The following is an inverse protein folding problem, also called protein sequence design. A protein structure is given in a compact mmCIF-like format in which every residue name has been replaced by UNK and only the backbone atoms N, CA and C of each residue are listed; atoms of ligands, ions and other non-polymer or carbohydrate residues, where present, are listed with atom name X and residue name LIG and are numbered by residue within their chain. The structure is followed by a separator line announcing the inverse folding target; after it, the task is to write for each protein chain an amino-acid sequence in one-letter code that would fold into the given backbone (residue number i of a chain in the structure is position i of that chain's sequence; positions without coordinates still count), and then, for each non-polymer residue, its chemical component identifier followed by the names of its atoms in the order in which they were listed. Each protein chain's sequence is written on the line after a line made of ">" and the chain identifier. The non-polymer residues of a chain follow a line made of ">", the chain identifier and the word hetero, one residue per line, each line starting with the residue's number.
data_IF_326278622241
#
_entry.id   IF_326278622241
#
_cell.length_a   1.000
_cell.length_b   1.000
_cell.length_c   1.000
_cell.angle_alpha   90.00
_cell.angle_beta   90.00
_cell.angle_gamma   90.00
#
_symmetry.space_group_name_H-M   'P 1'
#
loop_
_entity.id
_entity.type
_entity.pdbx_description
1 polymer ?
#
# COMPACT_ATOMS: atom_id res chain seq x y z
N UNK A 1 26.24 37.86 -15.30
CA UNK A 1 26.66 38.15 -16.38
C UNK A 1 26.05 36.54 -16.83
N UNK A 2 25.30 36.08 -18.05
CA UNK A 2 24.14 36.73 -18.76
C UNK A 2 24.02 36.37 -19.94
N UNK A 3 22.84 35.68 -20.11
CA UNK A 3 22.38 35.89 -21.22
C UNK A 3 20.68 36.14 -21.01
N UNK A 4 19.73 36.98 -21.94
CA UNK A 4 18.67 37.76 -22.17
C UNK A 4 18.57 37.80 -23.90
N UNK A 5 17.56 37.15 -24.21
CA UNK A 5 16.69 37.29 -25.22
C UNK A 5 15.57 37.30 -25.51
N UNK A 6 14.29 38.26 -25.26
CA UNK A 6 12.96 37.95 -26.08
C UNK A 6 13.24 38.55 -27.62
N UNK A 7 12.36 37.91 -28.43
CA UNK A 7 11.88 38.47 -30.21
C UNK A 7 10.45 38.45 -29.86
N UNK A 8 10.26 39.96 -29.99
CA UNK A 8 8.94 40.88 -30.08
C UNK A 8 9.86 41.07 -31.59
N UNK A 9 8.75 40.13 -32.42
CA UNK A 9 8.47 41.02 -34.18
C UNK A 9 6.96 41.92 -33.60
N UNK A 10 6.80 43.39 -34.11
CA UNK A 10 5.93 43.99 -33.88
C UNK A 10 6.06 44.05 -35.66
N UNK A 11 4.89 43.25 -36.09
CA UNK A 11 4.41 44.05 -37.67
C UNK A 11 3.36 44.88 -37.84
N UNK A 12 3.44 46.28 -37.70
CA UNK A 12 2.20 47.41 -37.84
C UNK A 12 2.64 47.67 -39.28
N UNK A 13 0.86 47.55 -40.23
CA UNK A 13 0.05 48.32 -41.25
C UNK A 13 -0.77 47.33 -41.45
N UNK A 14 -1.78 47.67 -41.78
CA UNK A 14 -2.22 49.03 -41.80
C UNK A 14 -4.29 49.06 -41.48
N UNK A 15 -4.78 50.40 -41.04
CA UNK A 15 -6.09 50.52 -40.68
C UNK A 15 -6.86 50.29 -42.44
N UNK A 16 -7.43 49.59 -42.06
CA UNK A 16 -9.11 49.76 -43.15
C UNK A 16 -10.35 49.67 -42.31
N UNK A 17 -11.33 50.13 -42.30
CA UNK A 17 -12.77 50.10 -41.73
C UNK A 17 -13.81 49.76 -42.61
N UNK A 18 -14.40 49.00 -42.41
CA UNK A 18 -15.58 48.74 -43.00
C UNK A 18 -16.44 47.49 -42.70
N UNK A 19 -17.33 47.53 -42.20
CA UNK A 19 -17.96 46.82 -41.09
C UNK A 19 -19.37 45.62 -42.36
N UNK A 20 -19.11 44.41 -41.48
CA UNK A 20 -20.06 43.64 -41.67
C UNK A 20 -20.32 42.74 -40.72
N UNK A 21 -21.14 42.56 -40.15
CA UNK A 21 -21.48 41.91 -38.96
C UNK A 21 -22.43 40.81 -39.33
N UNK A 22 -21.43 39.89 -39.12
CA UNK A 22 -21.58 38.14 -39.09
C UNK A 22 -21.21 37.68 -37.90
N UNK A 23 -22.61 37.29 -37.24
CA UNK A 23 -22.30 36.51 -35.85
C UNK A 23 -21.79 35.42 -36.49
N UNK A 24 -20.44 34.64 -36.54
CA UNK A 24 -20.19 33.42 -36.56
C UNK A 24 -20.88 32.44 -35.84
N UNK A 25 -22.21 31.76 -36.83
CA UNK A 25 -21.97 30.52 -35.97
C UNK A 25 -21.42 29.28 -35.27
N UNK A 26 -20.33 29.71 -35.88
CA UNK A 26 -19.25 28.67 -35.08
C UNK A 26 -19.65 29.22 -33.52
N UNK A 27 -19.81 30.32 -33.32
CA UNK A 27 -19.95 31.02 -31.58
C UNK A 27 -20.53 30.51 -30.90
N UNK A 28 -21.80 29.71 -31.62
CA UNK A 28 -22.91 29.85 -30.72
C UNK A 28 -22.85 28.56 -30.63
N UNK A 29 -22.47 27.90 -31.42
CA UNK A 29 -21.96 26.02 -31.23
C UNK A 29 -20.92 26.04 -30.31
N UNK A 30 -20.08 27.13 -29.81
CA UNK A 30 -19.52 26.25 -29.11
C UNK A 30 -20.24 26.53 -27.63
N UNK A 31 -21.20 27.13 -27.61
CA UNK A 31 -22.29 26.95 -25.92
C UNK A 31 -23.65 25.69 -26.04
N UNK A 32 -23.41 24.68 -27.26
CA UNK A 32 -24.47 23.62 -27.54
C UNK A 32 -23.71 22.42 -27.02
N UNK A 33 -22.94 22.39 -26.26
CA UNK A 33 -22.23 21.21 -25.69
C UNK A 33 -22.05 20.89 -24.19
N UNK A 34 -23.13 21.87 -23.71
CA UNK A 34 -23.27 22.04 -22.02
C UNK A 34 -24.54 21.36 -22.11
N UNK A 35 -25.23 19.92 -22.28
CA UNK A 35 -25.66 19.00 -21.81
C UNK A 35 -25.82 19.18 -20.18
N UNK A 36 -27.28 19.87 -19.74
CA UNK A 36 -27.14 20.17 -18.15
C UNK A 36 -26.67 18.03 -17.76
N UNK A 37 -25.73 17.74 -16.93
CA UNK A 37 -25.74 16.44 -16.60
C UNK A 37 -27.27 16.13 -16.19
N UNK A 38 -27.59 14.99 -16.71
CA UNK A 38 -28.40 13.98 -16.55
C UNK A 38 -28.13 13.51 -15.39
N UNK A 39 -28.75 13.36 -14.50
CA UNK A 39 -29.07 13.02 -13.16
C UNK A 39 -28.76 11.29 -12.98
N UNK A 40 -27.60 10.97 -13.20
CA UNK A 40 -27.81 9.35 -12.87
C UNK A 40 -28.70 8.95 -12.09
N UNK A 41 -29.28 9.34 -11.45
CA UNK A 41 -30.26 8.70 -10.29
C UNK A 41 -31.92 8.79 -10.66
N UNK A 42 -31.83 9.05 -12.06
CA UNK A 42 -33.01 9.39 -12.35
C UNK A 42 -33.18 8.72 -14.03
N UNK A 43 -34.15 8.39 -14.45
CA UNK A 43 -34.37 7.63 -16.26
C UNK A 43 -35.91 8.50 -16.52
N UNK A 44 -36.36 9.67 -17.26
CA UNK A 44 -37.50 10.38 -17.50
C UNK A 44 -38.34 10.49 -15.95
N UNK A 45 -37.72 10.96 -15.01
CA UNK A 45 -38.18 11.04 -13.83
C UNK A 45 -38.77 9.80 -12.93
N UNK A 46 -38.37 8.60 -13.37
CA UNK A 46 -38.51 7.32 -12.71
C UNK A 46 -37.11 7.40 -11.86
N UNK A 47 -36.98 6.96 -10.53
CA UNK A 47 -35.79 6.80 -9.50
C UNK A 47 -35.20 5.75 -9.81
N UNK A 48 -33.75 5.10 -10.16
CA UNK A 48 -33.13 4.17 -10.17
C UNK A 48 -31.38 4.46 -9.24
N UNK A 49 -31.32 3.30 -9.06
CA UNK A 49 -29.86 2.92 -8.42
C UNK A 49 -28.80 3.67 -8.79
N UNK A 50 -28.21 4.54 -8.13
CA UNK A 50 -26.83 5.38 -8.56
C UNK A 50 -26.21 5.27 -7.54
N UNK A 51 -24.74 4.97 -8.29
CA UNK A 51 -23.52 5.15 -7.32
C UNK A 51 -22.35 5.92 -7.74
N UNK A 52 -21.83 6.44 -6.39
CA UNK A 52 -20.79 7.79 -6.86
C UNK A 52 -19.74 6.75 -7.37
N UNK A 53 -18.90 8.04 -8.07
CA UNK A 53 -17.53 7.17 -9.09
C UNK A 53 -16.38 6.41 -8.24
N UNK A 54 -16.11 5.66 -8.34
CA UNK A 54 -14.55 5.14 -8.04
C UNK A 54 -13.64 5.85 -8.14
N UNK A 55 -13.13 6.31 -6.80
CA UNK A 55 -12.03 7.02 -6.78
C UNK A 55 -11.21 6.41 -5.25
N UNK A 56 -9.86 6.97 -5.55
CA UNK A 56 -8.68 6.87 -4.75
C UNK A 56 -8.87 7.92 -3.15
N UNK A 57 -10.01 6.89 -2.50
CA UNK A 57 -10.04 7.91 -1.49
C UNK A 57 -9.49 8.14 -0.37
N UNK A 58 -7.95 7.86 -0.55
CA UNK A 58 -6.50 8.43 0.09
C UNK A 58 -6.00 9.69 -0.28
N UNK A 59 -6.21 9.82 -2.01
CA UNK A 59 -5.45 11.05 -2.79
C UNK A 59 -5.22 12.28 -1.93
N UNK A 60 -4.49 12.92 -1.42
CA UNK A 60 -4.20 14.34 -1.01
C UNK A 60 -4.75 14.21 0.19
N UNK A 61 -5.26 12.87 1.42
CA UNK A 61 -5.73 13.16 2.57
C UNK A 61 -4.29 13.03 3.26
N UNK A 62 -4.25 13.57 4.12
CA UNK A 62 -3.20 13.55 5.44
C UNK A 62 -3.50 12.71 6.27
N UNK A 63 -2.11 11.65 6.09
CA UNK A 63 -1.95 10.29 6.75
C UNK A 63 -1.38 10.65 8.04
N UNK A 64 -1.81 10.51 9.20
CA UNK A 64 -0.81 10.71 10.53
C UNK A 64 0.06 9.50 10.53
N UNK A 65 1.43 9.43 11.07
CA UNK A 65 2.36 8.53 10.77
C UNK A 65 3.16 8.42 12.45
N UNK A 66 3.02 7.25 13.58
CA UNK A 66 3.32 7.31 14.41
C UNK A 66 5.23 7.30 14.69
N UNK A 67 5.84 7.75 13.65
CA UNK A 67 7.00 7.75 13.07
C UNK A 67 7.73 8.44 12.03
N UNK A 68 8.57 9.09 11.97
CA UNK A 68 8.66 9.94 10.37
C UNK A 68 10.33 10.46 10.79
N UNK A 69 11.48 9.87 9.81
CA UNK A 69 12.86 10.36 10.26
C UNK A 69 13.54 11.63 10.31
N UNK A 70 14.19 12.29 10.98
CA UNK A 70 14.40 13.36 10.48
C UNK A 70 13.58 14.70 11.22
N UNK A 71 12.43 14.14 11.93
CA UNK A 71 11.46 15.16 12.64
C UNK A 71 12.12 16.28 14.04
N UNK A 72 13.06 15.69 14.36
CA UNK A 72 13.52 16.30 15.99
C UNK A 72 15.36 16.33 15.35
N UNK A 73 16.05 15.20 15.20
CA UNK A 73 16.82 15.44 14.71
C UNK A 73 17.32 14.94 13.43
N UNK A 74 18.69 15.06 12.76
CA UNK A 74 19.15 14.20 11.62
C UNK A 74 19.53 13.16 11.88
N UNK A 75 18.69 11.71 11.23
CA UNK A 75 19.11 10.58 11.57
C UNK A 75 20.24 9.65 10.48
N UNK A 76 21.05 8.64 10.46
CA UNK A 76 21.34 7.87 9.42
C UNK A 76 20.32 6.72 8.92
N UNK A 77 20.09 6.67 8.03
CA UNK A 77 19.59 5.32 7.67
C UNK A 77 20.34 4.27 6.46
N UNK A 78 20.29 2.91 6.45
CA UNK A 78 21.59 2.37 5.27
C UNK A 78 20.41 1.30 4.56
N UNK A 79 20.77 1.38 3.68
CA UNK A 79 19.80 0.41 2.76
C UNK A 79 21.09 -0.79 2.09
N UNK A 80 20.56 -1.77 1.72
CA UNK A 80 21.54 -2.77 1.00
C UNK A 80 21.17 -2.89 0.07
N UNK A 81 21.15 -2.58 -1.63
CA UNK A 81 21.07 -2.55 -2.94
C UNK A 81 20.38 -3.71 -2.87
N UNK A 82 21.41 -4.90 -3.24
CA UNK A 82 21.24 -6.07 -2.78
C UNK A 82 21.73 -7.50 -1.78
N UNK A 83 20.56 -8.30 -1.27
CA UNK A 83 21.42 -9.44 -0.28
C UNK A 83 22.79 -9.88 -0.15
N UNK A 84 23.70 -9.30 0.28
CA UNK A 84 25.20 -9.76 0.76
C UNK A 84 26.16 -8.47 0.14
N UNK A 85 25.28 -7.14 -0.24
CA UNK A 85 26.23 -5.79 -0.71
C UNK A 85 26.59 -5.31 0.73
N UNK A 86 27.61 -4.29 0.82
CA UNK A 86 27.31 -3.41 1.19
C UNK A 86 26.60 -2.23 1.48
N UNK A 87 25.88 -1.65 3.08
CA UNK A 87 24.93 -1.61 3.07
C UNK A 87 25.76 -0.03 2.78
N UNK A 88 24.86 1.07 1.98
CA UNK A 88 24.86 2.45 1.33
C UNK A 88 24.22 3.29 2.49
N UNK A 89 25.23 4.50 3.29
CA UNK A 89 24.14 4.83 4.07
C UNK A 89 23.93 6.41 3.66
N UNK A 90 22.79 6.78 4.15
CA UNK A 90 22.06 8.08 3.45
C UNK A 90 21.51 8.79 5.11
N UNK A 91 21.58 10.49 5.10
CA UNK A 91 20.76 11.30 5.72
C UNK A 91 19.72 11.26 5.53
N UNK A 92 18.69 11.22 6.68
CA UNK A 92 17.26 11.97 6.89
C UNK A 92 17.34 13.32 7.81
N UNK A 93 17.24 14.19 7.29
CA UNK A 93 16.48 15.26 7.66
C UNK A 93 15.63 16.44 6.98
N UNK A 94 14.65 16.55 7.96
CA UNK A 94 13.06 16.75 7.75
C UNK A 94 13.26 18.51 7.39
N UNK A 95 14.18 19.13 7.58
CA UNK A 95 14.17 20.22 7.47
C UNK A 95 14.86 20.88 5.78
N UNK A 96 15.67 19.60 5.17
CA UNK A 96 15.86 19.78 4.04
C UNK A 96 15.95 18.58 3.07
N UNK A 97 14.87 19.92 1.67
CA UNK A 97 13.90 19.29 0.83
C UNK A 97 14.17 18.34 -0.13
N UNK A 98 15.77 17.55 -0.38
CA UNK A 98 16.40 16.65 -0.52
C UNK A 98 15.96 15.26 -0.44
N UNK A 99 16.46 15.50 1.30
CA UNK A 99 16.92 14.50 2.31
C UNK A 99 15.30 14.52 3.30
N UNK A 100 14.05 14.79 3.41
CA UNK A 100 13.13 14.38 3.85
C UNK A 100 11.90 13.32 3.51
N UNK A 101 11.34 12.91 3.91
CA UNK A 101 10.77 11.55 3.96
C UNK A 101 9.22 11.87 4.97
N UNK A 102 8.68 13.13 4.62
CA UNK A 102 7.08 13.10 5.06
C UNK A 102 6.03 12.18 4.71
N UNK A 103 5.15 11.88 5.78
CA UNK A 103 4.07 11.49 5.84
C UNK A 103 2.94 11.68 4.85
N UNK A 104 3.45 12.79 4.20
CA UNK A 104 2.65 13.45 2.77
C UNK A 104 3.02 12.70 1.43
N UNK A 105 3.81 12.57 1.78
CA UNK A 105 4.11 11.37 0.46
C UNK A 105 3.86 10.26 0.05
N UNK A 106 2.76 9.36 1.35
CA UNK A 106 2.26 8.43 1.08
C UNK A 106 1.09 8.25 0.50
N UNK A 107 0.16 10.06 0.07
CA UNK A 107 -1.01 10.36 -0.79
C UNK A 107 -0.91 11.43 -1.78
N UNK A 108 0.55 11.78 -2.10
CA UNK A 108 0.32 12.77 -3.19
C UNK A 108 0.33 11.61 -4.52
N UNK A 109 0.63 12.90 -5.68
CA UNK A 109 0.91 12.59 -6.94
C UNK A 109 1.90 11.28 -7.15
N UNK A 110 1.84 10.05 -7.11
CA UNK A 110 2.70 8.72 -7.62
C UNK A 110 2.93 8.82 -8.85
N UNK A 111 4.15 9.19 -9.40
CA UNK A 111 5.05 9.34 -10.58
C UNK A 111 6.22 8.06 -10.64
N UNK A 112 5.77 7.24 -11.23
CA UNK A 112 6.57 6.38 -11.18
C UNK A 112 8.21 6.51 -11.87
N UNK A 113 8.25 7.51 -12.47
CA UNK A 113 9.82 8.30 -12.50
C UNK A 113 10.55 9.48 -11.82
N UNK A 114 9.72 9.72 -10.23
CA UNK A 114 10.22 9.95 -9.27
C UNK A 114 9.64 9.93 -8.49
N UNK A 115 9.92 8.80 -7.66
CA UNK A 115 8.49 8.09 -6.72
C UNK A 115 8.90 9.29 -5.05
N UNK A 116 8.27 9.14 -4.62
CA UNK A 116 8.07 10.22 -3.30
C UNK A 116 7.84 8.82 -2.42
N UNK A 117 8.48 9.15 -1.25
CA UNK A 117 8.35 8.31 -0.11
C UNK A 117 8.65 8.94 1.13
N UNK A 118 7.90 8.34 1.74
CA UNK A 118 7.22 8.18 3.53
C UNK A 118 8.51 7.68 4.22
N UNK A 119 9.07 7.82 5.20
CA UNK A 119 10.14 6.64 6.02
C UNK A 119 10.11 7.12 7.55
N UNK A 120 9.88 5.77 7.88
CA UNK A 120 9.96 6.06 9.34
C UNK A 120 11.31 6.21 10.38
N UNK A 121 11.85 6.34 11.65
CA UNK A 121 12.96 6.17 12.11
C UNK A 121 13.59 4.79 11.89
N UNK A 122 14.86 5.35 11.67
CA UNK A 122 15.52 3.34 11.91
C UNK A 122 15.23 3.02 13.05
N UNK A 123 14.43 1.70 12.83
CA UNK A 123 13.98 0.31 13.50
C UNK A 123 15.43 -0.35 13.85
N UNK A 124 15.73 -0.87 15.24
CA UNK A 124 17.02 -1.98 15.59
C UNK A 124 16.48 -2.85 14.82
N UNK A 125 17.59 -4.15 14.43
CA UNK A 125 17.70 -4.96 14.31
C UNK A 125 16.87 -6.11 15.14
N UNK A 126 15.78 -6.72 14.93
CA UNK A 126 14.72 -7.78 16.00
C UNK A 126 16.04 -9.08 15.96
N UNK A 127 16.69 -9.08 17.22
CA UNK A 127 17.45 -10.83 17.73
C UNK A 127 16.67 -11.76 18.53
N UNK A 128 15.27 -11.17 17.94
CA UNK A 128 13.90 -12.68 18.70
C UNK A 128 12.91 -12.72 18.49
N UNK A 129 12.28 -13.59 18.55
CA UNK A 129 11.13 -13.47 17.51
C UNK A 129 10.07 -13.02 18.85
N UNK A 130 10.83 -13.04 20.19
CA UNK A 130 9.61 -12.58 21.59
C UNK A 130 10.02 -10.95 21.40
N UNK A 131 10.81 -10.59 21.00
CA UNK A 131 11.01 -9.34 21.24
C UNK A 131 9.83 -8.25 21.01
N UNK A 132 9.50 -7.20 21.57
CA UNK A 132 8.42 -6.57 21.20
C UNK A 132 8.07 -6.07 19.72
N UNK A 133 6.54 -5.86 19.17
CA UNK A 133 6.97 -5.48 18.07
C UNK A 133 6.99 -4.19 17.62
N UNK A 134 7.59 -3.28 16.28
CA UNK A 134 8.13 -2.46 16.16
C UNK A 134 6.71 -1.07 16.10
N UNK A 135 5.50 -1.48 15.97
CA UNK A 135 4.46 -1.02 16.15
C UNK A 135 4.41 0.58 15.44
N UNK A 136 5.35 0.69 14.25
CA UNK A 136 4.91 1.99 13.06
C UNK A 136 3.71 1.76 13.08
N UNK A 137 2.84 3.17 13.10
CA UNK A 137 1.31 2.73 12.34
C UNK A 137 1.28 4.14 11.31
N UNK A 138 0.52 4.04 10.46
CA UNK A 138 -0.26 4.81 9.78
C UNK A 138 -1.50 5.11 9.74
N UNK A 139 -2.30 6.33 10.04
CA UNK A 139 -3.64 6.32 10.22
C UNK A 139 -4.24 7.18 9.02
N UNK A 140 -5.24 6.62 8.34
CA UNK A 140 -6.08 7.68 7.33
C UNK A 140 -7.30 7.58 7.70
N UNK A 141 -7.96 8.89 7.85
CA UNK A 141 -9.41 9.15 8.15
C UNK A 141 -9.80 9.99 7.11
N UNK A 142 -10.70 9.01 6.46
CA UNK A 142 -11.58 9.69 5.15
C UNK A 142 -12.25 10.46 5.55
N UNK A 143 -13.02 10.93 6.49
CA UNK A 143 -14.28 12.36 7.01
C UNK A 143 -15.54 11.57 6.64
N UNK A 144 -15.60 10.67 6.09
CA UNK A 144 -16.78 9.47 5.83
C UNK A 144 -16.72 8.36 5.52
N UNK A 145 -18.00 7.95 5.40
CA UNK A 145 -17.94 6.86 5.03
C UNK A 145 -17.79 5.84 3.50
N UNK A 146 -17.10 5.11 3.31
CA UNK A 146 -16.43 4.52 2.45
C UNK A 146 -16.77 2.81 1.91
N UNK A 147 -17.53 2.37 1.00
CA UNK A 147 -17.13 1.39 0.49
C UNK A 147 -15.85 1.05 0.02
N UNK A 148 -15.42 0.45 0.76
CA UNK A 148 -13.48 -0.32 0.33
C UNK A 148 -13.87 -1.23 -0.53
N UNK A 149 -12.92 -1.23 -2.08
CA UNK A 149 -12.82 -2.33 -2.81
C UNK A 149 -11.35 -2.89 -2.91
N UNK A 150 -10.62 -2.16 -2.24
CA UNK A 150 -8.89 -2.42 -1.77
C UNK A 150 -8.54 -1.35 -0.83
N UNK A 151 -7.72 -1.85 -0.29
CA UNK A 151 -6.03 -1.07 0.63
C UNK A 151 -4.99 -1.95 -0.77
N UNK A 152 -4.13 -0.40 -1.18
CA UNK A 152 -2.68 -0.73 -1.74
C UNK A 152 -1.83 -0.18 -0.95
N UNK A 153 -0.66 -0.59 -0.92
CA UNK A 153 0.87 -0.46 -0.12
C UNK A 153 1.72 -0.59 -1.02
N UNK A 154 2.14 0.37 -1.88
CA UNK A 154 3.80 0.35 -2.70
C UNK A 154 4.85 0.69 -1.92
N UNK A 155 5.75 0.10 -1.76
CA UNK A 155 6.94 0.31 -0.84
C UNK A 155 8.05 1.33 -1.97
N UNK A 156 9.05 1.98 -1.57
CA UNK A 156 9.98 2.40 -2.15
C UNK A 156 11.02 1.55 -2.86
N UNK A 157 11.90 1.86 -4.16
CA UNK A 157 12.77 1.35 -4.35
C UNK A 157 13.26 0.78 -3.86
N UNK A 158 14.28 -0.80 -3.77
CA UNK A 158 15.41 -1.42 -2.83
C UNK A 158 14.97 -1.01 -1.47
N UNK A 159 13.49 -1.20 -0.97
CA UNK A 159 13.49 -1.05 0.37
C UNK A 159 12.65 -2.53 0.51
N UNK A 160 12.62 -3.67 1.36
CA UNK A 160 11.94 -5.27 1.43
C UNK A 160 10.57 -4.88 1.94
N UNK A 161 9.30 -5.45 1.38
CA UNK A 161 8.53 -5.70 2.37
C UNK A 161 8.39 -6.11 3.61
N UNK A 162 8.00 -5.52 4.57
CA UNK A 162 7.94 -5.64 5.64
C UNK A 162 7.23 -7.38 6.03
N UNK A 163 7.63 -7.77 6.70
CA UNK A 163 7.01 -9.40 6.99
C UNK A 163 6.01 -9.38 7.71
N UNK A 164 5.52 -8.46 8.81
CA UNK A 164 4.48 -9.06 9.66
C UNK A 164 3.73 -7.58 9.79
N UNK A 165 2.25 -7.14 9.14
CA UNK A 165 1.92 -6.21 8.40
C UNK A 165 0.01 -6.63 9.02
N UNK A 166 -0.77 -5.32 9.84
CA UNK A 166 -2.02 -5.37 10.07
C UNK A 166 -2.62 -4.25 10.03
N UNK A 167 -4.07 -4.09 8.99
CA UNK A 167 -4.07 -3.68 8.28
C UNK A 167 -5.76 -3.81 9.41
N UNK A 168 -6.26 -2.52 9.71
CA UNK A 168 -7.45 -2.63 11.00
C UNK A 168 -8.49 -1.21 9.69
N UNK A 169 -10.03 -1.25 10.27
CA UNK A 169 -10.62 -0.54 9.98
C UNK A 169 -10.86 0.08 11.02
N UNK A 170 -12.00 1.35 10.96
CA UNK A 170 -13.09 1.98 11.98
C UNK A 170 -14.16 2.05 10.85
N UNK A 171 -15.19 2.36 11.42
CA UNK A 171 -16.72 2.31 11.02
C UNK A 171 -17.62 3.80 11.74
N UNK A 172 -16.73 3.90 12.84
CA UNK A 172 -17.12 5.41 13.83
C UNK A 172 -16.48 6.22 14.19
N UNK A 173 -15.38 6.62 13.01
CA UNK A 173 -14.70 8.31 12.86
C UNK A 173 -13.53 7.65 14.00
N UNK A 174 -13.09 6.60 13.85
CA UNK A 174 -12.25 6.27 14.43
C UNK A 174 -11.93 6.20 15.90
N UNK A 175 -12.95 5.78 16.37
CA UNK A 175 -13.22 5.47 18.10
C UNK A 175 -12.64 3.73 18.46
N UNK A 176 -13.43 3.29 17.93
CA UNK A 176 -12.88 1.50 17.42
C UNK A 176 -12.26 1.08 16.31
N UNK A 177 -11.39 -0.16 16.53
CA UNK A 177 -10.58 -0.65 15.69
C UNK A 177 -10.75 -1.74 15.60
N UNK A 178 -11.41 -2.60 13.90
CA UNK A 178 -11.11 -3.63 13.65
C UNK A 178 -10.37 -4.65 13.15
N UNK A 179 -10.14 -5.73 13.35
CA UNK A 179 -9.05 -6.37 12.45
C UNK A 179 -9.56 -6.28 10.96
N UNK A 180 -8.75 -5.98 9.91
CA UNK A 180 -9.28 -6.15 8.19
C UNK A 180 -8.42 -7.34 7.28
N UNK A 181 -6.83 -7.44 7.49
CA UNK A 181 -6.49 -8.07 7.11
C UNK A 181 -4.80 -8.02 7.60
N UNK A 182 -4.41 -9.77 8.04
CA UNK A 182 -3.23 -9.91 8.13
C UNK A 182 -2.18 -10.50 7.32
N UNK A 183 -0.56 -9.64 6.87
CA UNK A 183 0.15 -10.56 6.49
C UNK A 183 1.14 -10.68 7.62
N UNK A 184 2.02 -12.16 7.66
CA UNK A 184 3.07 -12.92 8.23
C UNK A 184 3.12 -14.31 7.69
N UNK A 185 4.88 -13.70 7.61
CA UNK A 185 5.42 -14.93 7.76
C UNK A 185 5.27 -16.37 8.97
N UNK A 186 4.76 -15.76 9.65
CA UNK A 186 4.34 -16.70 11.18
C UNK A 186 2.93 -16.28 11.82
N UNK A 187 2.24 -16.19 10.95
CA UNK A 187 0.75 -15.90 11.12
C UNK A 187 -0.03 -16.34 12.78
N UNK A 188 0.87 -17.34 13.58
CA UNK A 188 0.31 -18.18 14.61
C UNK A 188 1.04 -18.10 15.55
N UNK A 189 1.75 -17.26 15.29
CA UNK A 189 2.50 -16.91 16.48
C UNK A 189 2.82 -15.60 16.55
N UNK A 190 2.82 -14.99 15.38
CA UNK A 190 2.88 -13.27 15.34
C UNK A 190 1.15 -12.86 16.37
N UNK A 191 0.23 -13.53 15.30
CA UNK A 191 -1.28 -12.71 15.01
C UNK A 191 -2.43 -14.00 15.91
N UNK A 192 -1.59 -15.28 16.28
CA UNK A 192 -2.70 -16.59 17.02
C UNK A 192 -3.75 -16.57 15.69
N UNK A 193 -3.69 -16.31 14.77
CA UNK A 193 -4.72 -16.77 13.55
C UNK A 193 -3.61 -18.00 12.48
N UNK A 194 -4.38 -19.21 12.00
CA UNK A 194 -4.11 -19.80 11.32
C UNK A 194 -3.66 -19.20 9.52
N UNK A 195 -2.78 -19.71 9.19
CA UNK A 195 -2.65 -19.06 7.26
C UNK A 195 -2.81 -19.80 6.71
N UNK A 196 -3.59 -18.67 5.68
CA UNK A 196 -4.66 -18.87 4.72
C UNK A 196 -6.01 -19.45 5.18
N UNK A 197 -6.46 -19.24 5.96
CA UNK A 197 -8.07 -19.57 6.55
C UNK A 197 -9.02 -19.65 5.24
N UNK A 198 -9.90 -20.54 5.14
CA UNK A 198 -10.95 -20.38 4.70
C UNK A 198 -11.78 -19.96 5.24
N UNK A 199 -12.87 -18.57 4.27
CA UNK A 199 -14.10 -17.98 4.84
C UNK A 199 -14.80 -18.38 4.09
N UNK A 200 -15.74 -18.79 5.33
CA UNK A 200 -17.09 -19.89 5.34
C UNK A 200 -18.53 -18.75 5.16
N UNK A 201 -19.50 -19.44 4.65
CA UNK A 201 -21.00 -18.15 4.74
C UNK A 201 -21.25 -17.53 6.01
N UNK A 202 -20.80 -18.37 7.12
CA UNK A 202 -20.91 -17.70 8.74
C UNK A 202 -19.88 -17.12 9.40
N UNK A 203 -18.42 -16.69 8.46
CA UNK A 203 -17.71 -15.65 8.73
C UNK A 203 -17.10 -14.92 8.14
N UNK A 204 -18.08 -14.36 7.11
CA UNK A 204 -17.68 -13.33 6.11
C UNK A 204 -16.98 -12.41 7.14
N UNK A 205 -16.81 -11.73 7.98
CA UNK A 205 -16.42 -10.61 8.61
C UNK A 205 -15.16 -10.67 9.04
N UNK A 206 -14.65 -12.34 8.86
CA UNK A 206 -13.40 -12.41 9.82
C UNK A 206 -12.01 -11.47 8.84
N UNK A 207 -11.30 -11.25 9.82
CA UNK A 207 -9.81 -10.80 9.02
C UNK A 207 -8.72 -12.13 8.88
N UNK A 208 -8.86 -12.32 7.98
CA UNK A 208 -7.58 -13.39 7.39
C UNK A 208 -5.89 -13.00 7.81
N UNK A 209 -5.19 -14.31 7.61
CA UNK A 209 -3.62 -13.89 7.46
C UNK A 209 -3.27 -14.70 6.61
N UNK A 210 -2.43 -14.20 6.23
CA UNK A 210 -1.53 -14.67 4.83
C UNK A 210 -0.06 -14.54 4.77
N UNK A 211 0.94 -15.57 4.20
CA UNK A 211 2.09 -14.69 3.93
C UNK A 211 2.25 -14.50 2.96
N UNK A 212 1.15 -14.43 1.71
CA UNK A 212 1.24 -14.36 0.34
C UNK A 212 2.01 -13.00 -0.45
N UNK A 213 1.99 -11.87 0.54
CA UNK A 213 2.68 -10.64 0.53
C UNK A 213 4.04 -11.11 0.01
N UNK A 214 4.94 -12.26 0.45
CA UNK A 214 6.30 -12.86 0.06
C UNK A 214 6.65 -13.25 -0.85
N UNK A 215 5.95 -13.56 -1.71
CA UNK A 215 5.65 -14.15 -2.98
C UNK A 215 5.27 -13.06 -4.01
N UNK A 216 4.61 -12.21 -4.01
CA UNK A 216 3.80 -10.96 -4.71
C UNK A 216 5.04 -9.95 -5.01
N UNK A 217 5.23 -10.01 -6.34
CA UNK A 217 6.51 -9.04 -6.97
C UNK A 217 7.52 -9.41 -7.09
N UNK A 218 8.06 -10.70 -7.42
CA UNK A 218 9.54 -11.30 -7.65
C UNK A 218 9.64 -12.97 -7.71
N UNK A 219 9.57 -12.68 -9.22
CA UNK A 219 10.62 -14.10 -9.76
C UNK A 219 10.73 -13.95 -11.15
N UNK A 220 10.43 -12.95 -11.96
CA UNK A 220 11.22 -12.61 -13.39
C UNK A 220 12.41 -11.65 -13.18
N UNK A 221 13.47 -11.92 -13.28
CA UNK A 221 14.50 -11.53 -14.43
C UNK A 221 14.75 -10.19 -14.85
N UNK A 222 13.91 -9.20 -14.59
CA UNK A 222 14.44 -7.96 -15.21
C UNK A 222 13.92 -6.82 -14.21
N UNK A 223 14.13 -5.62 -13.97
CA UNK A 223 14.36 -4.44 -13.25
C UNK A 223 13.08 -3.70 -13.49
N UNK A 224 12.66 -3.49 -11.88
CA UNK A 224 11.46 -2.70 -12.19
C UNK A 224 10.92 -3.40 -10.98
N UNK A 225 10.97 -3.51 -10.01
CA UNK A 225 10.51 -4.23 -9.06
C UNK A 225 9.37 -3.14 -8.12
N UNK A 226 7.97 -3.49 -8.47
CA UNK A 226 7.05 -2.90 -7.75
C UNK A 226 6.85 -3.73 -6.65
N UNK A 227 7.65 -3.11 -5.52
CA UNK A 227 7.14 -3.50 -3.95
C UNK A 227 5.91 -3.52 -3.78
N UNK A 228 4.62 -4.29 -3.88
CA UNK A 228 3.23 -3.47 -3.44
C UNK A 228 2.81 -5.16 -2.50
N UNK A 229 1.63 -4.60 -1.95
CA UNK A 229 0.96 -5.24 -1.03
C UNK A 229 -0.33 -4.61 -1.29
N UNK A 230 -1.00 -5.74 -1.68
CA UNK A 230 -2.69 -5.52 -2.01
C UNK A 230 -3.32 -6.12 -1.65
N UNK A 231 -4.57 -5.77 -0.46
CA UNK A 231 -5.65 -6.31 0.03
C UNK A 231 -7.18 -5.76 -0.55
N UNK A 232 -7.62 -6.84 -1.46
CA UNK A 232 -9.12 -6.74 -1.95
C UNK A 232 -9.93 -7.10 -0.73
N UNK A 233 -10.81 -6.82 -0.44
CA UNK A 233 -12.04 -6.41 0.93
C UNK A 233 -12.92 -7.48 0.99
N UNK A 234 -13.30 -7.81 -0.70
CA UNK A 234 -13.98 -9.62 -0.93
C UNK A 234 -13.49 -10.18 -1.83
N UNK A 235 -11.52 -10.68 -1.45
CA UNK A 235 -11.44 -11.94 -2.31
C UNK A 235 -11.75 -13.17 -0.73
N UNK A 236 -12.16 -13.92 -1.60
CA UNK A 236 -12.84 -15.48 -1.41
C UNK A 236 -13.31 -15.45 -0.11
N UNK A 237 -14.34 -14.40 -0.22
CA UNK A 237 -15.95 -14.28 0.59
C UNK A 237 -16.73 -15.26 -0.25
N UNK A 238 -17.40 -15.67 0.10
CA UNK A 238 -18.25 -16.66 -0.59
C UNK A 238 -19.66 -15.64 -1.51
N UNK A 239 -20.13 -15.33 -0.68
CA UNK A 239 -20.87 -14.15 -1.20
C UNK A 239 -20.78 -12.75 -2.10
N UNK A 240 -19.13 -12.89 -2.49
CA UNK A 240 -18.68 -11.32 -2.83
C UNK A 240 -19.70 -11.20 -4.62
N UNK A 241 -20.33 -12.47 -5.51
CA UNK A 241 -20.91 -12.52 -6.22
C UNK A 241 -22.25 -11.92 -6.02
N UNK A 242 -22.98 -11.87 -5.01
CA UNK A 242 -23.92 -11.35 -4.59
C UNK A 242 -23.80 -10.34 -3.70
N UNK A 243 -23.48 -9.15 -3.54
CA UNK A 243 -22.75 -8.61 -2.38
C UNK A 243 -24.29 -7.28 -2.49
N UNK A 244 -24.86 -7.02 -3.42
CA UNK A 244 -25.96 -6.04 -3.53
C UNK A 244 -26.70 -6.50 -2.89
N UNK A 245 -27.08 -8.19 -2.56
CA UNK A 245 -28.13 -8.48 -1.50
C UNK A 245 -27.38 -9.22 -0.02
N UNK A 246 -26.10 -9.29 -0.35
CA UNK A 246 -25.38 -9.41 1.48
C UNK A 246 -25.15 -7.84 2.23
N UNK A 247 -25.85 -7.83 3.07
CA UNK A 247 -25.61 -6.76 4.35
C UNK A 247 -24.50 -6.95 5.14
N UNK A 248 -23.91 -8.31 5.04
CA UNK A 248 -22.75 -8.54 6.12
C UNK A 248 -21.42 -8.13 4.99
N UNK A 249 -21.50 -8.51 3.75
CA UNK A 249 -20.52 -8.19 3.03
C UNK A 249 -20.39 -6.60 2.57
N UNK A 250 -21.58 -5.75 2.80
CA UNK A 250 -21.93 -3.89 2.79
C UNK A 250 -21.04 -3.54 3.99
N UNK A 251 -21.56 -4.01 5.51
CA UNK A 251 -20.64 -3.47 6.42
C UNK A 251 -19.23 -3.98 6.25
N UNK A 252 -18.88 -5.13 6.16
CA UNK A 252 -17.39 -5.30 6.18
C UNK A 252 -16.90 -4.32 4.91
N UNK A 253 -17.22 -4.22 3.72
CA UNK A 253 -16.33 -3.23 3.06
C UNK A 253 -16.47 -1.86 3.70
N UNK A 254 -17.52 -1.37 4.31
CA UNK A 254 -17.67 -0.08 5.33
C UNK A 254 -16.56 0.44 6.21
N UNK A 255 -15.87 1.51 5.52
CA UNK A 255 -15.40 2.38 6.55
C UNK A 255 -15.37 3.95 6.40
N UNK A 256 -14.65 4.25 7.49
CA UNK A 256 -14.71 5.61 7.68
C UNK A 256 -12.66 5.99 8.32
N UNK A 257 -12.07 5.04 8.58
CA UNK A 257 -11.09 5.24 8.68
C UNK A 257 -9.86 4.20 8.43
N UNK A 258 -8.63 4.33 7.72
CA UNK A 258 -8.00 2.85 7.85
C UNK A 258 -6.64 3.18 8.85
N UNK A 259 -6.16 1.94 9.11
CA UNK A 259 -5.07 2.17 10.14
C UNK A 259 -3.79 0.74 9.44
N UNK A 260 -2.98 1.01 8.95
CA UNK A 260 -1.70 0.14 8.76
C UNK A 260 -1.17 0.14 10.11
N UNK A 261 -0.48 -1.04 10.28
CA UNK A 261 0.38 -1.33 11.45
C UNK A 261 1.51 -2.55 11.18
N UNK A 262 2.63 -1.80 11.00
CA UNK A 262 3.79 -2.32 10.60
C UNK A 262 4.32 -3.28 12.25
N UNK A 263 4.22 -4.46 12.46
CA UNK A 263 4.36 -5.11 13.31
C UNK A 263 5.82 -5.38 13.62
N UNK A 264 6.63 -6.13 12.32
CA UNK A 264 7.48 -6.54 12.16
C UNK A 264 8.57 -6.18 10.91
N UNK A 265 9.58 -5.49 10.26
CA UNK A 265 10.04 -5.27 9.15
C UNK A 265 10.66 -6.40 9.02
N UNK A 266 11.82 -7.36 9.64
CA UNK A 266 12.39 -8.60 9.52
C UNK A 266 11.79 -9.71 10.29
N UNK A 267 11.39 -11.05 9.74
CA UNK A 267 11.74 -12.16 10.59
C UNK A 267 12.81 -12.74 11.30
N UNK A 268 13.16 -12.59 13.05
CA UNK A 268 14.28 -13.14 13.35
C UNK A 268 14.67 -14.40 12.63
N UNK A 269 16.06 -15.08 11.94
CA UNK A 269 16.65 -16.03 11.14
C UNK A 269 16.69 -16.91 13.10
N UNK A 270 16.04 -18.05 13.08
CA UNK A 270 16.14 -18.75 14.56
C UNK A 270 16.95 -20.13 13.52
N UNK A 271 18.48 -19.76 14.25
CA UNK A 271 19.76 -20.65 13.82
C UNK A 271 19.04 -21.87 14.11
N UNK A 272 18.47 -22.60 13.29
CA UNK A 272 18.16 -23.91 12.98
C UNK A 272 19.22 -25.27 13.83
N UNK A 273 19.80 -24.73 14.80
CA UNK A 273 20.62 -26.14 15.09
C UNK A 273 19.91 -27.78 15.60
N UNK A 274 19.07 -27.27 15.14
CA UNK A 274 17.77 -28.63 15.53
C UNK A 274 17.66 -29.79 13.69
N UNK A 275 17.94 -28.88 12.69
CA UNK A 275 17.97 -29.69 11.21
C UNK A 275 19.31 -30.48 11.66
N UNK A 276 20.55 -30.31 12.39
CA UNK A 276 21.90 -30.99 12.83
C UNK A 276 21.83 -31.99 13.41
N UNK A 277 20.98 -31.96 14.44
CA UNK A 277 20.94 -33.42 15.17
C UNK A 277 19.89 -34.25 14.48
N UNK A 278 19.38 -34.52 13.17
CA UNK A 278 18.74 -35.53 12.64
C UNK A 278 19.49 -35.93 12.06
N UNK A 279 20.58 -35.51 11.12
CA UNK A 279 21.39 -35.96 10.27
C UNK A 279 22.85 -36.89 11.05
N UNK A 280 22.53 -36.42 12.24
CA UNK A 280 23.65 -36.85 12.79
C UNK A 280 23.15 -38.84 13.61
N UNK A 281 21.98 -38.48 14.30
CA UNK A 281 21.23 -40.04 14.63
C UNK A 281 21.15 -41.25 13.90
N UNK A 282 20.68 -40.60 11.91
CA UNK A 282 20.83 -41.38 11.31
C UNK A 282 21.80 -42.09 11.03
N UNK A 283 22.70 -41.56 10.68
CA UNK A 283 24.19 -42.18 10.76
C UNK A 283 24.79 -42.62 11.79
N UNK A 284 23.89 -42.58 13.16
CA UNK A 284 24.75 -43.67 14.41
C UNK A 284 23.78 -44.58 14.47
N UNK A 285 22.44 -44.90 13.64
CA UNK A 285 21.59 -46.53 13.79
C UNK A 285 22.12 -46.99 12.62
N UNK A 286 22.42 -46.41 11.43
CA UNK A 286 22.90 -47.63 10.16
C UNK A 286 24.36 -48.09 10.37
N UNK A 287 25.55 -47.61 11.29
CA UNK A 287 26.66 -47.87 11.45
C UNK A 287 26.67 -48.91 12.48
N UNK A 288 25.95 -49.89 13.00
CA UNK A 288 25.57 -50.93 13.83
C UNK A 288 25.06 -52.30 13.25
N UNK A 289 24.69 -52.39 12.05
CA UNK A 289 23.98 -53.70 11.74
C UNK A 289 24.45 -54.20 10.02
N UNK A 290 26.10 -53.99 9.85
CA UNK A 290 26.44 -54.84 8.75
C UNK A 290 27.71 -55.14 9.61
N UNK A 291 28.22 -56.70 9.25
CA UNK A 291 29.63 -57.27 10.04
C UNK A 291 29.42 -58.31 10.49
N UNK A 292 28.57 -59.11 10.02
CA UNK A 292 28.87 -60.84 9.37
C UNK A 292 29.66 -61.88 10.57
N UNK A 293 29.21 -63.07 10.74
CA UNK A 293 29.66 -64.41 11.52
C UNK A 293 30.79 -64.77 10.64
N UNK A 294 31.73 -65.28 11.67
CA UNK A 294 32.83 -66.45 11.49
C UNK A 294 33.83 -66.51 12.23
N UNK A 295 33.30 -68.39 12.85
CA UNK A 295 34.39 -69.24 13.32
C UNK A 295 33.25 -69.74 14.43
#
# INVERSE_FOLDING_TARGET
>A
MGLTLRVMILFMMFLHASSVSSVNENFLKMFEGQQTPVDPCYDEDRPRRCIPDFVNAAFGVPVKASSTCGLHIPVHYCEAPEPGANPQCHLCDDRQAKTRFPATYLTDLNNPQNVTCWRSEPIPPVTSINAPPDNVTLTLSLGKKYELTYVSLQFCPNTPKPDSIAIYKSMDYGKTWQPFQFYSSQCRRVYGRPNRATITKTNEQEARCTDAHRYTGGDMGNFGQTSRIAFSTLEGRPSATDFDNSPVLQDWVTATDIKVVFNRLHMPIEDSSDTLDILVDERMLHKTSRGTPGN
#
